data_IF_783158499931
#
_entry.id   IF_783158499931
#
_cell.length_a   1.000
_cell.length_b   1.000
_cell.length_c   1.000
_cell.angle_alpha   90.00
_cell.angle_beta   90.00
_cell.angle_gamma   90.00
#
_symmetry.space_group_name_H-M   'P 1'
#
loop_
_entity.id
_entity.type
_entity.pdbx_description
1 polymer ?
#
# COMPACT_ATOMS: atom_id res chain seq x y z
N UNK A 1 -30.53 14.73 22.62
CA UNK A 1 -30.43 13.70 21.61
C UNK A 1 -29.54 12.33 21.41
N UNK A 2 -30.14 11.62 21.02
CA UNK A 2 -29.08 10.39 20.47
C UNK A 2 -28.24 10.90 19.28
N UNK A 3 -26.74 10.43 19.43
CA UNK A 3 -25.98 11.05 18.35
C UNK A 3 -26.10 10.15 17.21
N UNK A 4 -26.27 11.04 16.45
CA UNK A 4 -25.87 10.25 14.91
C UNK A 4 -24.35 9.54 14.46
N UNK A 5 -24.02 8.69 13.50
CA UNK A 5 -22.77 8.28 13.20
C UNK A 5 -22.13 9.84 12.52
N UNK A 6 -22.97 10.37 11.61
CA UNK A 6 -22.78 11.63 10.85
C UNK A 6 -21.75 12.74 12.28
N UNK A 7 -22.63 13.10 13.14
CA UNK A 7 -22.29 13.81 14.43
C UNK A 7 -21.20 13.28 15.40
N UNK A 8 -20.59 11.82 15.52
CA UNK A 8 -19.61 11.08 15.71
C UNK A 8 -18.59 11.57 14.86
N UNK A 9 -18.78 10.98 13.32
CA UNK A 9 -17.45 11.24 12.52
C UNK A 9 -17.21 12.74 12.40
N UNK A 10 -17.96 13.70 12.17
CA UNK A 10 -17.26 14.86 12.48
C UNK A 10 -17.29 15.88 13.56
N UNK A 11 -16.75 14.85 14.86
CA UNK A 11 -16.12 15.23 15.70
C UNK A 11 -14.70 16.26 15.50
N UNK A 12 -14.71 17.00 15.91
CA UNK A 12 -12.80 17.33 16.19
C UNK A 12 -11.65 16.44 16.21
N UNK A 13 -11.02 16.61 15.87
CA UNK A 13 -9.65 15.79 15.80
C UNK A 13 -8.84 16.33 17.31
N UNK A 14 -7.86 15.47 17.54
CA UNK A 14 -7.00 16.34 18.65
C UNK A 14 -6.09 17.41 18.43
N UNK A 15 -5.99 18.71 18.80
CA UNK A 15 -5.29 19.64 18.48
C UNK A 15 -3.67 18.84 18.20
N UNK A 16 -3.21 19.63 17.39
CA UNK A 16 -2.18 18.54 16.80
C UNK A 16 -0.92 20.19 17.59
N UNK A 17 0.35 20.30 18.36
CA UNK A 17 1.26 20.93 18.42
C UNK A 17 2.08 20.34 18.48
N UNK A 18 2.75 21.00 17.16
CA UNK A 18 4.32 20.60 16.60
C UNK A 18 5.53 21.03 17.58
N UNK A 19 6.27 19.82 18.26
CA UNK A 19 7.43 20.53 19.10
C UNK A 19 8.77 20.73 18.23
N UNK A 20 9.15 19.30 17.74
CA UNK A 20 10.07 19.29 17.22
C UNK A 20 10.02 20.16 15.60
N UNK A 21 11.31 20.94 15.02
CA UNK A 21 11.65 21.51 13.92
C UNK A 21 12.74 20.84 13.20
N UNK A 22 12.80 19.61 13.57
CA UNK A 22 14.29 18.75 12.65
C UNK A 22 14.14 18.74 11.22
N UNK A 23 15.12 18.77 10.87
CA UNK A 23 15.10 18.02 9.22
C UNK A 23 14.27 17.05 8.89
N UNK A 24 13.08 16.93 8.19
CA UNK A 24 12.23 15.81 7.83
C UNK A 24 12.85 15.03 6.91
N UNK A 25 13.03 13.46 7.19
CA UNK A 25 13.34 12.28 6.58
C UNK A 25 12.11 11.72 6.00
N UNK A 26 11.74 11.49 4.75
CA UNK A 26 11.28 10.89 3.96
C UNK A 26 11.67 9.17 3.73
N UNK A 27 11.16 8.36 3.90
CA UNK A 27 11.35 7.00 3.73
C UNK A 27 11.69 6.84 2.15
N UNK A 28 12.38 6.23 1.39
CA UNK A 28 12.70 5.84 0.09
C UNK A 28 13.31 4.74 -0.59
N UNK A 29 12.70 4.45 -1.30
CA UNK A 29 13.44 3.12 -2.18
C UNK A 29 13.46 3.37 -4.10
N UNK A 30 14.42 2.61 -4.49
CA UNK A 30 14.80 3.07 -6.00
C UNK A 30 13.72 2.86 -6.84
N UNK A 31 12.55 1.67 -6.07
CA UNK A 31 11.99 0.80 -6.89
C UNK A 31 10.63 2.04 -7.03
N UNK A 32 10.58 2.68 -6.55
CA UNK A 32 9.59 3.52 -6.50
C UNK A 32 9.04 4.25 -7.51
N UNK A 33 8.23 4.17 -8.41
CA UNK A 33 8.53 5.25 -9.89
C UNK A 33 8.10 6.68 -9.72
N UNK A 34 8.41 7.58 -10.47
CA UNK A 34 7.88 8.76 -10.29
C UNK A 34 6.92 8.66 -10.42
N UNK A 35 5.94 9.92 -9.96
CA UNK A 35 4.22 10.20 -10.43
C UNK A 35 4.19 10.92 -11.64
N UNK A 36 3.62 10.25 -12.14
CA UNK A 36 3.80 11.01 -13.58
C UNK A 36 2.88 12.24 -14.18
N UNK A 37 1.23 11.82 -12.97
CA UNK A 37 0.35 12.67 -13.34
C UNK A 37 -0.54 12.80 -12.30
N UNK A 38 -0.78 14.14 -11.24
CA UNK A 38 -1.91 13.97 -10.58
C UNK A 38 -3.01 15.40 -11.00
N UNK A 39 -3.90 15.03 -10.30
CA UNK A 39 -5.19 15.88 -10.89
C UNK A 39 -6.10 15.99 -9.40
N UNK A 40 -6.65 17.08 -9.25
CA UNK A 40 -7.87 16.94 -7.98
C UNK A 40 -8.97 15.85 -7.87
N UNK A 41 -9.27 15.08 -6.81
CA UNK A 41 -10.18 14.62 -6.67
C UNK A 41 -11.65 15.82 -6.93
N UNK A 42 -12.28 16.34 -7.54
CA UNK A 42 -13.32 17.00 -7.25
C UNK A 42 -14.52 16.24 -6.91
N UNK A 43 -15.06 15.04 -7.37
CA UNK A 43 -15.82 14.14 -6.67
C UNK A 43 -16.34 14.06 -5.20
N UNK A 44 -15.13 13.92 -4.41
CA UNK A 44 -14.45 13.46 -3.17
C UNK A 44 -14.45 14.89 -2.45
N UNK A 45 -16.02 15.06 -2.05
CA UNK A 45 -16.30 15.98 -1.33
C UNK A 45 -18.01 15.53 -0.34
N UNK A 46 -18.00 16.61 0.59
CA UNK A 46 -18.72 16.25 1.33
C UNK A 46 -20.38 16.17 0.80
N UNK A 47 -20.36 17.14 -0.05
CA UNK A 47 -22.01 16.79 -0.74
C UNK A 47 -22.39 15.15 -2.04
N UNK A 48 -21.49 15.06 -2.39
CA UNK A 48 -21.09 13.52 -3.03
C UNK A 48 -21.16 12.74 -1.76
N UNK A 49 -20.82 12.73 -0.74
CA UNK A 49 -20.61 11.44 -0.14
C UNK A 49 -21.88 11.34 0.88
N UNK A 50 -22.57 12.52 1.33
CA UNK A 50 -23.76 12.62 1.98
C UNK A 50 -24.75 11.82 1.20
N UNK A 51 -24.49 12.33 -0.05
CA UNK A 51 -25.42 11.53 -1.00
C UNK A 51 -25.38 10.23 -0.89
N UNK A 52 -24.12 9.54 -1.25
CA UNK A 52 -24.13 8.14 -1.11
C UNK A 52 -24.51 7.40 0.18
N UNK A 53 -24.21 8.10 1.11
CA UNK A 53 -23.96 7.49 2.59
C UNK A 53 -25.04 7.94 3.96
N UNK A 54 -25.80 9.19 3.02
CA UNK A 54 -26.27 9.73 4.26
C UNK A 54 -27.38 9.03 5.18
N UNK A 55 -28.45 8.26 4.40
CA UNK A 55 -29.16 7.43 5.16
C UNK A 55 -27.95 6.76 6.35
N UNK A 56 -27.06 5.89 5.85
CA UNK A 56 -26.03 5.02 7.60
C UNK A 56 -25.75 5.91 8.16
N UNK A 57 -25.70 7.23 7.56
CA UNK A 57 -24.79 8.11 8.52
C UNK A 57 -25.88 9.03 8.94
N UNK A 58 -27.02 8.90 8.94
CA UNK A 58 -27.98 9.20 9.78
C UNK A 58 -28.42 8.18 11.12
N UNK A 59 -27.92 6.65 11.05
CA UNK A 59 -28.08 6.22 11.91
C UNK A 59 -28.09 6.38 13.55
N UNK A 60 -28.56 6.29 14.57
CA UNK A 60 -27.91 6.21 15.96
C UNK A 60 -26.63 5.72 16.50
N UNK A 61 -25.86 6.03 16.88
CA UNK A 61 -24.76 5.16 17.46
C UNK A 61 -24.59 5.54 19.30
N UNK A 62 -23.70 4.49 19.56
CA UNK A 62 -22.73 4.98 21.35
C UNK A 62 -21.72 4.27 21.01
N UNK A 63 -21.14 5.38 20.61
CA UNK A 63 -19.32 5.46 20.55
C UNK A 63 -18.55 6.59 21.49
N UNK A 64 -18.01 5.89 21.81
CA UNK A 64 -16.84 6.79 22.60
C UNK A 64 -15.85 7.81 21.98
N UNK A 65 -15.85 9.23 22.01
CA UNK A 65 -14.90 9.58 21.58
C UNK A 65 -13.32 9.87 22.51
N UNK A 66 -12.53 9.13 21.73
CA UNK A 66 -11.04 9.21 22.51
C UNK A 66 -10.40 9.99 22.52
N UNK A 67 -10.91 11.52 22.01
CA UNK A 67 -10.19 12.84 21.66
C UNK A 67 -9.78 13.25 23.02
N UNK A 68 -10.89 13.35 23.76
CA UNK A 68 -10.41 14.07 25.28
C UNK A 68 -9.03 13.55 25.96
N UNK A 69 -9.16 12.23 25.78
CA UNK A 69 -8.17 11.18 26.39
C UNK A 69 -7.14 11.40 25.80
N UNK A 70 -6.80 11.69 24.65
CA UNK A 70 -5.44 11.68 23.59
C UNK A 70 -5.12 13.38 23.85
N UNK A 71 -5.92 14.29 24.16
CA UNK A 71 -5.59 15.49 24.68
C UNK A 71 -4.72 15.30 25.97
N UNK A 72 -5.61 15.38 26.60
CA UNK A 72 -5.59 14.87 28.47
C UNK A 72 -4.16 14.35 28.62
N UNK A 73 -3.58 13.01 27.64
CA UNK A 73 -3.13 12.42 27.61
C UNK A 73 -1.50 12.66 27.23
N UNK A 74 -1.04 14.31 26.55
CA UNK A 74 -0.25 14.49 25.74
C UNK A 74 0.01 13.94 24.55
N UNK A 75 -0.72 13.25 23.79
CA UNK A 75 -0.29 13.29 22.37
C UNK A 75 -0.17 13.54 21.42
N UNK A 76 -1.12 15.16 21.80
CA UNK A 76 -1.37 16.28 21.09
C UNK A 76 0.35 16.67 20.84
N UNK A 77 1.04 16.47 21.54
CA UNK A 77 2.48 17.01 21.27
C UNK A 77 3.43 16.09 20.75
N UNK A 78 3.55 16.42 19.53
CA UNK A 78 3.93 15.55 18.49
C UNK A 78 5.25 16.27 17.85
N UNK A 79 6.33 14.57 18.25
CA UNK A 79 7.83 15.09 17.87
C UNK A 79 8.54 14.52 16.80
N UNK A 80 7.80 13.78 16.49
CA UNK A 80 8.22 12.88 15.22
C UNK A 80 7.01 11.95 14.58
N UNK A 81 7.13 10.97 13.31
CA UNK A 81 6.07 10.81 12.85
C UNK A 81 5.51 9.54 14.13
N UNK A 82 6.06 8.88 14.28
CA UNK A 82 5.57 7.72 15.36
C UNK A 82 5.03 8.63 16.58
N UNK A 83 4.97 9.11 17.26
CA UNK A 83 4.09 10.19 17.59
C UNK A 83 3.00 10.51 17.26
N UNK A 84 3.00 11.10 15.88
CA UNK A 84 1.97 11.39 15.03
C UNK A 84 1.04 10.04 14.79
N UNK A 85 1.93 8.83 14.22
CA UNK A 85 1.23 7.36 14.56
C UNK A 85 0.29 7.18 15.58
N UNK A 86 1.06 7.87 16.79
CA UNK A 86 0.40 6.86 17.93
C UNK A 86 -1.30 8.18 17.90
N UNK A 87 -1.28 9.53 17.77
CA UNK A 87 -2.26 10.21 17.23
C UNK A 87 -3.17 10.16 15.93
N UNK A 88 -2.71 9.41 15.49
CA UNK A 88 -4.17 8.59 14.15
C UNK A 88 -4.32 7.59 14.22
N UNK A 89 -3.51 6.38 15.15
CA UNK A 89 -4.06 5.20 15.91
C UNK A 89 -5.12 5.32 16.82
N UNK A 90 -4.90 6.15 17.84
CA UNK A 90 -6.04 6.02 18.88
C UNK A 90 -7.35 7.59 18.70
N UNK A 91 -7.01 8.17 17.81
CA UNK A 91 -8.23 9.70 17.89
C UNK A 91 -8.96 9.31 16.12
N UNK A 92 -7.95 8.82 15.53
CA UNK A 92 -8.26 8.00 13.80
C UNK A 92 -8.68 7.05 13.65
N UNK A 93 -7.72 6.37 13.58
CA UNK A 93 -8.34 4.99 12.91
C UNK A 93 -9.06 3.90 13.55
N UNK A 94 -8.64 3.68 15.10
CA UNK A 94 -10.09 3.13 16.00
C UNK A 94 -11.35 3.42 16.05
N UNK A 95 -11.33 4.75 15.80
CA UNK A 95 -13.11 5.60 16.06
C UNK A 95 -13.52 5.10 14.51
N UNK A 96 -12.44 5.09 13.52
CA UNK A 96 -13.61 5.16 12.17
C UNK A 96 -13.40 3.33 12.30
N UNK A 97 -12.99 2.62 12.50
CA UNK A 97 -12.79 0.99 12.51
C UNK A 97 -14.07 0.59 13.30
N UNK A 98 -14.72 1.36 14.52
CA UNK A 98 -15.73 1.16 15.29
C UNK A 98 -16.87 1.87 14.76
N UNK A 99 -16.95 2.76 13.71
CA UNK A 99 -17.84 3.31 12.75
C UNK A 99 -18.11 2.53 11.79
N UNK A 100 -17.38 1.49 11.14
CA UNK A 100 -17.60 0.90 10.17
C UNK A 100 -18.77 -0.17 10.20
N UNK A 101 -19.13 -0.75 9.19
CA UNK A 101 -20.14 -2.29 9.32
C UNK A 101 -18.79 -3.09 9.63
N UNK A 102 -19.59 -4.04 10.61
CA UNK A 102 -18.80 -5.05 11.16
C UNK A 102 -18.03 -5.94 10.42
N UNK A 103 -18.08 -6.03 9.22
CA UNK A 103 -17.14 -6.80 7.79
C UNK A 103 -16.15 -5.77 7.68
N UNK A 104 -15.76 -4.49 8.04
CA UNK A 104 -14.89 -3.60 7.44
C UNK A 104 -14.04 -2.91 8.76
N UNK A 105 -13.23 -2.80 8.51
CA UNK A 105 -11.77 -2.24 9.69
C UNK A 105 -10.67 -1.46 8.75
N UNK A 106 -10.25 -0.45 10.03
CA UNK A 106 -9.39 0.39 9.45
C UNK A 106 -8.45 -0.04 10.84
N UNK A 107 -6.96 -0.31 10.14
CA UNK A 107 -6.15 -0.73 11.18
C UNK A 107 -4.73 -0.28 10.74
N UNK A 108 -3.91 -1.31 11.38
CA UNK A 108 -2.13 -0.99 11.06
C UNK A 108 -2.31 -1.93 10.03
N UNK A 109 -1.08 -1.78 8.88
CA UNK A 109 -0.94 -2.06 7.59
C UNK A 109 -0.80 -3.35 7.60
N UNK A 110 -0.05 -3.96 9.00
CA UNK A 110 0.58 -5.56 8.88
C UNK A 110 -0.45 -6.25 9.30
N UNK A 111 -2.10 -6.11 9.74
CA UNK A 111 -3.11 -6.67 9.11
C UNK A 111 -3.38 -7.16 8.08
N UNK A 112 -3.48 -6.52 7.25
CA UNK A 112 -3.37 -6.94 5.48
C UNK A 112 -2.12 -6.89 4.73
N UNK A 113 -0.40 -7.76 5.29
CA UNK A 113 0.20 -7.51 4.70
C UNK A 113 -0.03 -8.41 3.84
N UNK A 114 0.44 -8.14 2.06
CA UNK A 114 0.28 -9.30 1.35
C UNK A 114 1.69 -9.34 0.90
N UNK A 115 3.00 -8.80 1.09
CA UNK A 115 3.99 -8.93 0.18
C UNK A 115 5.46 -8.20 1.20
N UNK A 116 6.59 -8.86 1.42
CA UNK A 116 7.18 -8.84 2.03
C UNK A 116 8.46 -7.64 1.74
N UNK A 117 8.04 -6.70 0.18
CA UNK A 117 8.75 -5.22 -0.44
C UNK A 117 8.07 -3.91 0.01
N UNK A 118 6.75 -4.18 0.45
CA UNK A 118 5.92 -3.03 0.44
C UNK A 118 4.80 -3.19 1.99
N UNK A 119 4.92 -2.11 2.46
CA UNK A 119 4.73 -1.84 4.44
C UNK A 119 4.05 -0.61 4.59
N UNK A 120 2.97 -0.76 4.08
CA UNK A 120 2.18 0.61 4.87
C UNK A 120 2.05 1.03 6.06
N UNK A 121 1.75 1.56 6.65
CA UNK A 121 1.63 2.44 7.78
C UNK A 121 0.53 1.65 8.49
N UNK A 122 -0.98 1.96 7.69
CA UNK A 122 -2.26 1.58 7.95
C UNK A 122 -2.95 0.98 6.65
N UNK A 123 -4.21 0.44 6.77
CA UNK A 123 -4.68 -0.22 5.34
C UNK A 123 -5.99 -0.59 6.53
N UNK A 124 -7.05 -0.53 5.16
CA UNK A 124 -8.02 -1.50 5.55
C UNK A 124 -8.85 -2.22 4.89
N UNK A 125 -9.62 -2.94 5.54
CA UNK A 125 -10.00 -4.25 4.35
C UNK A 125 -11.32 -4.75 4.99
N UNK A 126 -11.58 -5.35 4.36
CA UNK A 126 -12.89 -6.48 4.51
C UNK A 126 -12.33 -8.31 5.21
N UNK A 127 -12.62 -8.07 6.42
CA UNK A 127 -12.74 -9.73 6.88
C UNK A 127 -12.60 -10.81 6.18
N UNK A 128 -13.85 -10.58 5.88
CA UNK A 128 -14.35 -11.79 4.99
C UNK A 128 -13.78 -11.91 3.20
N UNK A 129 -13.02 -11.23 2.74
CA UNK A 129 -12.09 -11.06 1.73
C UNK A 129 -11.05 -11.15 1.70
N UNK A 130 -10.60 -12.51 1.84
CA UNK A 130 -9.03 -13.33 2.54
C UNK A 130 -8.15 -12.70 0.72
N UNK A 131 -6.52 -12.68 1.25
CA UNK A 131 -5.67 -12.50 -0.18
C UNK A 131 -5.61 -14.16 -0.13
N UNK A 132 -5.39 -14.01 -1.65
CA UNK A 132 -5.21 -15.24 -2.57
C UNK A 132 -4.17 -14.77 -3.59
N UNK A 133 -3.26 -15.90 -3.47
CA UNK A 133 -1.83 -16.36 -4.01
C UNK A 133 -2.15 -17.40 -5.04
N UNK A 134 -1.36 -17.52 -6.22
CA UNK A 134 -0.77 -18.72 -6.54
C UNK A 134 0.41 -19.53 -6.37
N UNK A 135 0.38 -20.81 -5.83
CA UNK A 135 1.30 -21.46 -5.44
C UNK A 135 1.86 -21.62 -6.83
N UNK A 136 3.36 -22.25 -6.82
CA UNK A 136 4.28 -22.94 -8.21
C UNK A 136 3.39 -23.62 -9.26
N UNK A 137 2.06 -24.30 -8.41
CA UNK A 137 1.38 -25.46 -9.12
C UNK A 137 0.47 -24.58 -9.78
N UNK A 138 -0.01 -23.44 -9.67
CA UNK A 138 -0.92 -22.42 -10.48
C UNK A 138 -2.12 -22.81 -9.54
N UNK A 139 -2.10 -23.50 -8.14
CA UNK A 139 -3.36 -23.34 -7.27
C UNK A 139 -3.56 -22.25 -6.65
N UNK A 140 -4.84 -21.47 -6.44
CA UNK A 140 -5.01 -20.53 -5.44
C UNK A 140 -4.75 -21.38 -4.04
N UNK A 141 -4.22 -20.55 -3.43
CA UNK A 141 -4.02 -20.63 -1.98
C UNK A 141 -4.69 -19.46 -1.14
N UNK A 142 -5.44 -19.38 -0.48
CA UNK A 142 -6.10 -18.61 0.87
C UNK A 142 -5.44 -18.51 1.89
N UNK A 143 -4.81 -16.98 1.76
CA UNK A 143 -4.20 -17.00 3.21
C UNK A 143 -5.26 -16.52 4.32
N UNK A 144 -4.86 -16.96 5.69
CA UNK A 144 -5.28 -16.51 7.05
C UNK A 144 -5.11 -14.71 6.81
N UNK A 145 -5.40 -14.05 6.13
CA UNK A 145 -5.09 -12.77 6.36
C UNK A 145 -6.29 -11.85 5.47
N UNK A 146 -6.73 -10.61 5.68
CA UNK A 146 -8.08 -10.00 4.96
C UNK A 146 -6.53 -9.57 4.20
N UNK A 147 -7.81 -8.88 2.45
CA UNK A 147 -7.05 -8.23 1.26
C UNK A 147 -7.23 -6.95 2.07
N UNK A 148 -6.08 -6.08 1.41
CA UNK A 148 -5.99 -4.49 1.51
C UNK A 148 -7.51 -3.93 0.20
N UNK A 149 -8.29 -3.41 1.24
CA UNK A 149 -8.96 -2.30 -0.13
C UNK A 149 -8.59 -0.71 0.19
N UNK A 150 -7.75 -0.20 1.13
CA UNK A 150 -7.00 0.66 0.96
C UNK A 150 -6.27 0.86 1.44
N UNK A 151 -4.81 1.31 1.23
CA UNK A 151 -3.89 1.59 1.98
C UNK A 151 -3.28 2.67 2.06
N UNK A 152 -2.76 3.31 3.32
CA UNK A 152 -1.84 3.95 3.92
C UNK A 152 -0.95 4.13 4.90
N UNK A 153 -0.12 5.90 4.66
CA UNK A 153 0.74 5.70 5.11
C UNK A 153 0.79 7.45 6.51
N UNK A 154 1.66 7.72 7.41
CA UNK A 154 1.32 8.62 7.87
C UNK A 154 2.91 9.39 7.83
N UNK A 155 2.78 10.58 7.90
CA UNK A 155 3.87 11.53 6.98
C UNK A 155 4.10 13.10 7.95
N UNK A 156 4.94 12.77 8.88
CA UNK A 156 4.94 14.35 9.47
C UNK A 156 5.43 15.48 9.24
N UNK A 157 5.22 17.03 9.29
CA UNK A 157 5.50 17.98 8.67
C UNK A 157 6.09 17.62 7.37
N UNK A 158 5.32 17.34 6.54
CA UNK A 158 5.22 17.09 4.88
C UNK A 158 4.07 17.87 4.48
N UNK A 159 4.45 18.75 3.51
CA UNK A 159 3.78 19.71 2.94
C UNK A 159 2.79 19.30 1.58
N UNK A 160 2.13 18.64 1.48
CA UNK A 160 1.63 17.91 -0.22
C UNK A 160 1.08 18.91 -0.44
N UNK A 161 1.01 20.52 -0.21
CA UNK A 161 1.06 21.40 -1.82
C UNK A 161 2.33 21.18 -2.24
N UNK A 162 3.32 21.41 -1.29
CA UNK A 162 4.66 21.50 -2.63
C UNK A 162 5.03 20.53 -3.45
N UNK A 163 4.39 19.53 -2.70
CA UNK A 163 5.07 18.15 -3.37
C UNK A 163 3.94 17.64 -4.87
N UNK A 164 2.48 18.61 -4.50
CA UNK A 164 1.71 18.45 -5.87
C UNK A 164 2.32 19.58 -6.81
N UNK A 165 2.73 20.73 -6.30
CA UNK A 165 3.04 21.95 -7.13
C UNK A 165 4.53 21.16 -7.71
N UNK A 166 5.42 20.42 -7.42
CA UNK A 166 6.71 19.45 -7.86
C UNK A 166 6.19 18.99 -8.88
N UNK A 167 5.12 18.08 -8.71
CA UNK A 167 4.72 16.95 -9.32
C UNK A 167 3.93 18.04 -10.59
N UNK A 168 2.91 18.67 -10.57
CA UNK A 168 2.64 19.60 -11.80
C UNK A 168 3.29 20.66 -12.59
N UNK A 169 4.28 20.86 -11.88
CA UNK A 169 5.10 22.11 -12.12
C UNK A 169 6.27 21.66 -13.60
N UNK A 170 6.38 19.80 -13.54
CA UNK A 170 7.44 19.91 -14.05
C UNK A 170 7.25 18.35 -15.30
N UNK A 171 6.58 19.09 -16.47
CA UNK A 171 5.92 18.67 -17.50
C UNK A 171 7.28 17.40 -18.10
N UNK A 172 8.31 17.42 -17.93
CA UNK A 172 9.15 16.47 -18.33
C UNK A 172 9.73 15.13 -17.47
N UNK A 173 8.39 15.19 -16.32
CA UNK A 173 8.80 14.55 -15.61
C UNK A 173 9.88 15.02 -14.57
N UNK A 174 10.18 14.63 -13.05
CA UNK A 174 10.97 14.86 -12.37
C UNK A 174 12.03 13.94 -11.93
N UNK A 175 12.39 12.82 -12.16
CA UNK A 175 13.45 11.46 -12.47
C UNK A 175 14.91 12.02 -11.69
N UNK A 176 14.97 13.07 -12.78
CA UNK A 176 16.64 13.55 -12.43
C UNK A 176 17.17 14.21 -11.09
N UNK A 177 16.18 14.93 -10.92
CA UNK A 177 16.35 15.80 -9.84
C UNK A 177 15.84 15.28 -8.16
N UNK A 178 14.57 14.29 -8.61
CA UNK A 178 13.64 13.81 -7.55
C UNK A 178 13.40 14.15 -5.81
N UNK A 179 12.91 15.43 -5.99
CA UNK A 179 12.44 16.11 -5.22
C UNK A 179 12.13 15.12 -3.72
N UNK A 180 12.79 15.65 -2.23
CA UNK A 180 12.77 14.49 -1.24
C UNK A 180 10.98 14.57 -0.83
N UNK A 181 10.60 15.98 -1.10
CA UNK A 181 9.33 16.30 -0.76
C UNK A 181 8.03 15.49 -1.85
N UNK A 182 8.17 14.83 -2.74
CA UNK A 182 7.32 14.00 -3.90
C UNK A 182 7.31 12.22 -2.99
N UNK A 183 8.50 12.20 -2.16
CA UNK A 183 8.37 10.77 -1.93
C UNK A 183 7.22 10.30 -1.66
N UNK A 184 6.82 10.60 -0.33
CA UNK A 184 5.79 9.84 0.26
C UNK A 184 4.62 9.91 -0.73
N UNK A 185 3.97 10.48 -1.90
CA UNK A 185 3.20 10.28 -3.47
C UNK A 185 3.87 8.91 -3.82
N UNK A 186 5.17 8.84 -4.05
CA UNK A 186 5.51 8.07 -5.18
C UNK A 186 5.61 6.50 -4.56
N UNK A 187 5.39 6.78 -2.51
CA UNK A 187 5.37 5.99 -1.82
C UNK A 187 4.12 5.22 -1.85
N UNK A 188 3.07 6.04 -1.86
CA UNK A 188 1.49 5.52 -1.73
C UNK A 188 1.33 4.83 -3.25
N UNK A 189 1.88 5.48 -4.21
CA UNK A 189 1.67 4.93 -5.70
C UNK A 189 2.11 3.47 -5.78
N UNK A 190 3.36 3.25 -5.31
CA UNK A 190 3.93 1.93 -5.26
C UNK A 190 2.80 1.11 -4.56
N UNK A 191 2.42 1.45 -3.09
CA UNK A 191 1.43 0.34 -2.66
C UNK A 191 0.22 0.24 -3.42
N UNK A 192 -0.58 1.48 -4.40
CA UNK A 192 -1.60 1.27 -4.75
C UNK A 192 -1.18 -0.06 -6.29
N UNK A 193 0.36 -0.03 -6.76
CA UNK A 193 0.87 -0.82 -8.15
C UNK A 193 0.69 -2.50 -7.21
N UNK A 194 1.99 -2.38 -6.14
CA UNK A 194 2.03 -3.69 -5.61
C UNK A 194 0.85 -4.57 -5.13
N UNK A 195 -0.28 -3.58 -4.69
CA UNK A 195 -1.68 -4.57 -4.08
C UNK A 195 -2.71 -4.79 -4.70
N UNK A 196 -2.37 -3.88 -6.39
CA UNK A 196 -3.57 -3.62 -7.12
C UNK A 196 -4.27 -3.40 -6.92
N UNK A 197 -4.26 -1.99 -5.97
CA UNK A 197 -5.17 -1.07 -5.17
C UNK A 197 -5.51 -0.30 -5.69
N UNK A 198 -6.87 0.91 -5.16
CA UNK A 198 -7.16 2.04 -6.08
C UNK A 198 -6.91 2.96 -5.69
N UNK A 199 -7.05 3.06 -4.09
CA UNK A 199 -7.15 3.87 -3.41
C UNK A 199 -5.97 3.85 -2.26
N UNK A 200 -5.45 4.98 -2.10
CA UNK A 200 -4.29 4.95 -0.91
C UNK A 200 -4.60 6.44 -0.40
N UNK A 201 -4.36 6.73 0.74
CA UNK A 201 -3.79 7.66 1.99
C UNK A 201 -2.77 8.04 2.63
N UNK A 202 -2.32 9.83 2.66
CA UNK A 202 -1.35 10.11 3.77
C UNK A 202 -2.17 10.71 4.83
N UNK A 203 -1.83 10.41 5.74
CA UNK A 203 -2.05 11.13 7.51
C UNK A 203 -0.73 11.99 7.58
N UNK A 204 -1.57 13.09 7.58
CA UNK A 204 -0.03 14.66 7.76
C UNK A 204 -0.55 15.12 9.53
N UNK A 205 0.13 15.74 9.77
CA UNK A 205 -0.03 16.91 10.93
C UNK A 205 -0.70 18.38 10.63
N UNK A 206 -1.30 18.01 9.38
CA UNK A 206 -2.18 18.93 8.60
C UNK A 206 -3.43 18.75 8.24
N UNK A 207 -3.67 17.46 7.83
CA UNK A 207 -4.73 16.78 7.73
C UNK A 207 -4.40 15.42 6.75
N UNK A 208 -5.95 15.05 6.02
CA UNK A 208 -5.36 13.81 5.25
C UNK A 208 -5.80 14.40 3.97
N UNK A 209 -4.59 13.22 3.48
CA UNK A 209 -4.53 13.44 1.44
C UNK A 209 -5.18 11.73 0.80
N UNK A 210 -6.45 12.22 0.59
CA UNK A 210 -6.92 10.70 -0.04
C UNK A 210 -6.99 10.87 -1.48
N UNK A 211 -6.21 9.61 -2.00
CA UNK A 211 -5.42 9.66 -3.14
C UNK A 211 -6.63 8.05 -4.06
N UNK A 212 -6.70 8.58 -5.31
CA UNK A 212 -7.30 7.72 -6.44
C UNK A 212 -6.43 7.38 -7.44
N UNK A 213 -5.90 6.07 -7.54
CA UNK A 213 -4.96 5.58 -8.82
C UNK A 213 -5.71 4.78 -9.97
N UNK A 214 -5.21 4.90 -10.85
CA UNK A 214 -5.68 4.96 -12.74
C UNK A 214 -4.54 4.11 -13.29
N UNK A 215 -5.06 2.92 -13.54
CA UNK A 215 -4.18 1.99 -13.87
C UNK A 215 -3.64 2.74 -15.41
N UNK A 216 -1.94 2.64 -15.69
CA UNK A 216 -1.81 2.63 -17.07
C UNK A 216 -2.50 1.19 -17.98
N UNK A 217 -3.68 2.19 -19.34
CA UNK A 217 -4.36 1.03 -20.46
C UNK A 217 -2.97 0.02 -20.96
N UNK A 218 -3.16 -1.32 -20.98
CA UNK A 218 -1.96 -1.86 -21.76
C UNK A 218 -2.72 -1.65 -23.47
N UNK A 219 -2.16 -0.21 -24.11
CA UNK A 219 -1.93 0.00 -25.42
C UNK A 219 -0.89 -0.96 -25.86
N UNK A 220 -1.29 -2.17 -26.28
CA UNK A 220 -0.80 -2.93 -26.98
C UNK A 220 -0.19 -1.77 -28.07
N UNK A 221 1.49 -1.68 -27.95
CA UNK A 221 2.01 -0.86 -28.94
C UNK A 221 2.52 -1.81 -29.73
N UNK A 222 1.85 -1.85 -30.87
CA UNK A 222 1.84 -2.49 -32.28
C UNK A 222 3.40 -3.48 -32.48
N UNK A 223 3.84 -4.04 -32.12
CA UNK A 223 4.74 -4.39 -32.70
C UNK A 223 6.27 -3.51 -33.61
N UNK A 224 6.65 -2.60 -33.40
CA UNK A 224 7.40 -1.46 -34.26
C UNK A 224 7.92 -2.44 -35.36
N UNK A 225 7.49 -2.26 -36.29
CA UNK A 225 8.20 -2.60 -37.48
C UNK A 225 9.68 -2.56 -37.86
N UNK A 226 10.45 -3.71 -36.87
CA UNK A 226 11.89 -3.70 -36.57
C UNK A 226 12.12 -3.28 -37.59
N UNK A 227 12.85 -1.77 -38.05
CA UNK A 227 13.85 -1.43 -39.00
C UNK A 227 14.77 -2.59 -39.47
N UNK A 228 14.58 -3.24 -40.48
CA UNK A 228 15.53 -4.34 -40.80
C UNK A 228 16.78 -3.24 -41.09
N UNK A 229 17.93 -3.32 -40.37
CA UNK A 229 19.04 -2.93 -40.29
C UNK A 229 20.11 -4.25 -40.77
N UNK A 230 20.06 -3.98 -41.97
CA UNK A 230 21.01 -4.90 -43.13
C UNK A 230 22.06 -4.80 -42.01
N UNK A 231 22.98 -6.13 -41.20
CA UNK A 231 24.28 -6.31 -41.15
C UNK A 231 25.74 -5.64 -42.39
N UNK A 232 25.78 -5.15 -41.99
CA UNK A 232 27.60 -5.24 -43.31
C UNK A 232 27.40 -6.11 -43.46
N UNK A 233 27.65 -6.50 -45.54
CA UNK A 233 28.01 -7.80 -46.00
C UNK A 233 29.68 -7.83 -45.45
N UNK A 234 30.07 -9.02 -45.50
CA UNK A 234 31.35 -9.74 -45.13
C UNK A 234 31.12 -10.86 -46.62
N UNK A 235 31.47 -10.40 -47.73
CA UNK A 235 31.49 -11.30 -48.58
C UNK A 235 32.38 -12.55 -48.25
N UNK A 236 31.88 -13.85 -48.32
CA UNK A 236 32.91 -14.78 -48.72
C UNK A 236 31.57 -16.20 -49.58
N UNK A 237 32.22 -15.99 -50.84
CA UNK A 237 31.69 -16.91 -51.98
C UNK A 237 32.04 -18.35 -51.30
N UNK A 238 31.42 -19.40 -50.98
CA UNK A 238 31.65 -20.65 -51.78
C UNK A 238 30.02 -21.36 -51.99
N UNK A 239 29.68 -22.43 -52.89
CA UNK A 239 28.78 -22.78 -53.56
C UNK A 239 28.16 -24.23 -53.10
N UNK A 240 26.76 -24.24 -53.11
CA UNK A 240 26.06 -25.38 -53.58
C UNK A 240 25.88 -26.65 -52.68
N UNK A 241 24.62 -26.45 -52.05
CA UNK A 241 24.00 -27.58 -52.36
C UNK A 241 22.26 -27.16 -51.87
N UNK A 242 21.52 -28.14 -52.71
CA UNK A 242 19.84 -27.60 -52.78
C UNK A 242 19.71 -28.49 -51.48
N UNK A 243 18.56 -27.82 -50.43
CA UNK A 243 17.40 -28.28 -49.76
C UNK A 243 16.78 -27.18 -49.72
N UNK A 244 15.41 -26.96 -50.35
CA UNK A 244 13.80 -26.13 -50.11
C UNK A 244 13.72 -26.42 -48.58
N UNK A 245 13.88 -25.77 -47.24
CA UNK A 245 12.68 -25.72 -46.69
C UNK A 245 12.24 -24.54 -46.15
N UNK A 246 11.01 -24.73 -46.74
CA UNK A 246 10.02 -23.37 -46.48
C UNK A 246 9.59 -23.29 -44.71
N UNK A 247 10.57 -21.90 -43.97
CA UNK A 247 10.49 -21.78 -42.93
C UNK A 247 8.91 -20.75 -42.78
N UNK A 248 8.21 -21.38 -43.02
CA UNK A 248 6.41 -20.57 -43.27
C UNK A 248 5.90 -21.29 -41.95
N UNK A 249 6.16 -21.43 -40.99
CA UNK A 249 5.40 -22.05 -39.96
C UNK A 249 5.91 -21.34 -38.39
N UNK A 250 6.73 -20.86 -37.87
CA UNK A 250 7.23 -20.68 -36.90
C UNK A 250 6.69 -18.89 -36.19
N UNK A 251 5.47 -18.15 -36.74
CA UNK A 251 5.20 -17.23 -36.73
C UNK A 251 3.74 -17.21 -35.94
N UNK A 252 3.10 -18.20 -36.07
CA UNK A 252 1.79 -18.63 -35.20
C UNK A 252 1.75 -19.33 -34.27
N UNK A 253 2.85 -19.76 -33.44
CA UNK A 253 2.62 -20.56 -32.19
C UNK A 253 3.32 -19.33 -31.21
N UNK A 254 3.73 -18.19 -31.45
CA UNK A 254 4.17 -16.92 -30.26
C UNK A 254 3.25 -15.98 -30.61
N UNK A 255 1.90 -16.36 -30.76
CA UNK A 255 0.88 -15.15 -30.98
C UNK A 255 -0.05 -15.92 -29.53
N UNK A 256 0.52 -17.27 -28.82
CA UNK A 256 -0.77 -17.40 -28.07
C UNK A 256 0.39 -17.66 -26.58
N UNK A 257 0.86 -16.76 -26.81
CA UNK A 257 1.51 -16.68 -24.72
C UNK A 257 0.71 -15.55 -24.73
N UNK A 258 -0.65 -15.70 -23.88
CA UNK A 258 -1.04 -15.25 -22.96
C UNK A 258 -0.82 -15.07 -21.72
N UNK A 259 0.57 -14.16 -21.43
CA UNK A 259 0.77 -13.82 -20.57
C UNK A 259 -0.20 -13.12 -19.64
N UNK A 260 -0.79 -14.14 -18.71
CA UNK A 260 -2.04 -13.04 -17.66
C UNK A 260 -1.07 -12.00 -17.10
N UNK A 261 -2.09 -11.06 -16.96
CA UNK A 261 -1.42 -9.87 -16.26
C UNK A 261 -0.80 -10.01 -14.91
N UNK A 262 -1.09 -10.89 -14.12
CA UNK A 262 -0.76 -11.49 -13.06
C UNK A 262 1.11 -11.85 -12.81
N UNK A 263 1.61 -12.44 -14.22
CA UNK A 263 2.69 -12.74 -13.89
C UNK A 263 3.96 -11.46 -14.73
N UNK A 264 3.08 -10.74 -14.97
CA UNK A 264 4.19 -9.54 -15.67
C UNK A 264 3.85 -8.20 -14.02
N UNK A 265 5.44 -7.74 -14.07
CA UNK A 265 5.57 -7.31 -12.22
C UNK A 265 4.34 -6.15 -12.47
N UNK A 266 4.33 -5.12 -11.16
CA UNK A 266 3.48 -4.29 -10.59
C UNK A 266 2.85 -3.48 -11.59
N UNK A 267 1.74 -3.29 -12.10
CA UNK A 267 0.97 -2.34 -12.77
C UNK A 267 1.55 -0.88 -12.87
N UNK A 268 1.82 -0.47 -14.03
CA UNK A 268 2.08 1.45 -14.02
C UNK A 268 0.76 2.32 -13.63
N UNK A 269 0.99 3.17 -12.89
CA UNK A 269 0.12 3.89 -12.80
C UNK A 269 0.39 5.08 -13.44
N UNK A 270 -1.08 5.57 -14.36
CA UNK A 270 -0.68 6.78 -15.37
C UNK A 270 -1.07 7.84 -14.39
N UNK A 271 -2.48 7.67 -13.63
CA UNK A 271 -2.88 8.67 -13.09
C UNK A 271 -3.22 8.85 -11.72
N UNK A 272 -2.69 9.11 -10.74
CA UNK A 272 -2.90 9.81 -9.31
C UNK A 272 -4.68 10.87 -9.10
N UNK A 273 -5.49 11.06 -8.34
CA UNK A 273 -5.77 12.06 -8.03
C UNK A 273 -6.12 12.37 -7.02
N UNK A 274 -6.20 13.52 -6.38
CA UNK A 274 -6.04 13.41 -4.84
C UNK A 274 -7.46 14.32 -4.56
N UNK A 275 -7.99 14.35 -2.67
CA UNK A 275 -8.54 15.17 -1.94
C UNK A 275 -8.22 15.24 -0.76
N UNK A 276 -7.83 16.55 -0.11
CA UNK A 276 -7.10 17.26 0.71
C UNK A 276 -8.10 16.90 1.68
N UNK A 277 -8.45 17.04 3.07
CA UNK A 277 -9.05 17.15 4.29
C UNK A 277 -8.17 17.70 4.97
N UNK A 278 -8.92 18.98 5.63
CA UNK A 278 -7.86 19.57 6.80
C UNK A 278 -7.97 18.87 8.15
N UNK A 279 -6.95 18.67 9.24
CA UNK A 279 -6.76 18.13 10.25
C UNK A 279 -8.20 18.73 10.84
N UNK A 280 -8.47 20.37 11.27
CA UNK A 280 -8.78 21.16 11.77
C UNK A 280 -10.56 21.02 11.41
N UNK A 281 -10.57 20.43 10.02
CA UNK A 281 -11.99 19.99 9.62
C UNK A 281 -13.28 19.56 10.72
N UNK A 282 -13.85 20.12 11.04
CA UNK A 282 -14.97 19.83 12.37
C UNK A 282 -16.74 20.22 11.69
N UNK A 283 -17.51 19.67 12.29
CA UNK A 283 -18.94 20.15 12.42
C UNK A 283 -19.51 19.42 11.17
N UNK A 284 -20.70 19.83 11.41
CA UNK A 284 -22.07 19.06 9.76
C UNK A 284 -21.85 19.94 9.31
N UNK A 285 -21.94 19.93 7.77
CA UNK A 285 -21.50 20.24 6.31
C UNK A 285 -20.48 20.96 6.21
N UNK A 286 -18.97 19.85 6.76
CA UNK A 286 -17.44 19.55 6.56
C UNK A 286 -17.00 18.05 6.09
N UNK A 287 -16.22 17.75 5.33
CA UNK A 287 -15.72 16.81 5.38
C UNK A 287 -14.44 16.70 6.42
N UNK A 288 -14.66 15.86 7.41
CA UNK A 288 -13.76 15.60 8.13
C UNK A 288 -12.77 14.12 7.77
N UNK A 289 -11.50 14.31 8.75
CA UNK A 289 -10.84 13.13 7.91
C UNK A 289 -11.22 11.84 8.64
N UNK A 290 -11.90 12.10 9.72
CA UNK A 290 -12.74 10.58 10.47
C UNK A 290 -14.15 10.44 9.21
N UNK A 291 -14.72 11.28 8.85
CA UNK A 291 -15.71 10.90 7.81
C UNK A 291 -14.95 10.80 6.26
N UNK A 292 -13.91 11.01 6.13
CA UNK A 292 -13.13 10.65 4.57
C UNK A 292 -13.10 9.36 4.98
N UNK A 293 -11.70 8.96 5.76
CA UNK A 293 -11.68 7.92 5.74
C UNK A 293 -12.71 6.48 5.78
N UNK A 294 -14.26 6.77 6.65
CA UNK A 294 -15.32 6.09 6.72
C UNK A 294 -15.52 5.95 5.41
N UNK A 295 -15.83 6.89 4.76
CA UNK A 295 -16.45 6.84 3.63
C UNK A 295 -15.37 6.31 1.90
N UNK A 296 -14.03 6.68 2.16
CA UNK A 296 -13.33 5.77 1.34
C UNK A 296 -13.03 4.41 1.29
N UNK A 297 -13.25 3.97 2.29
CA UNK A 297 -13.14 2.53 3.06
C UNK A 297 -14.72 1.72 2.26
N UNK A 298 -15.46 2.41 2.32
CA UNK A 298 -17.05 1.83 2.21
C UNK A 298 -16.89 2.06 0.59
N UNK A 299 -16.42 3.16 -0.21
CA UNK A 299 -16.49 2.90 -2.13
C UNK A 299 -15.68 1.86 -1.98
N UNK A 300 -14.24 1.51 -1.27
CA UNK A 300 -13.49 0.80 -1.64
C UNK A 300 -13.89 -1.29 -1.38
N UNK A 301 -14.79 -1.33 -0.52
CA UNK A 301 -15.42 -2.42 -0.47
C UNK A 301 -16.36 -2.53 -1.27
N UNK A 302 -17.19 -1.67 -1.85
CA UNK A 302 -17.96 -2.13 -3.74
C UNK A 302 -16.81 -1.94 -4.77
N UNK A 303 -15.60 -1.38 -5.01
CA UNK A 303 -15.00 -1.70 -6.13
C UNK A 303 -13.40 -1.15 -5.65
N UNK A 304 -12.39 -1.65 -5.00
CA UNK A 304 -10.96 -1.44 -4.76
C UNK A 304 -9.79 -1.77 -5.99
N UNK A 305 -10.12 -2.56 -6.58
CA UNK A 305 -9.56 -2.97 -7.68
C UNK A 305 -8.83 -2.38 -8.47
N UNK A 306 -7.59 -1.54 -8.82
CA UNK A 306 -6.95 -1.18 -10.28
C UNK A 306 -6.91 -1.24 -11.66
N UNK A 307 -7.72 -0.44 -11.80
CA UNK A 307 -7.87 -0.41 -13.02
C UNK A 307 -8.11 1.24 -13.99
N UNK A 308 -7.89 0.58 -14.92
CA UNK A 308 -7.31 2.11 -16.47
C UNK A 308 -8.88 2.98 -16.06
N UNK A 309 -10.14 2.92 -15.71
CA UNK A 309 -10.83 3.65 -15.67
C UNK A 309 -12.31 2.87 -14.30
N UNK A 310 -13.10 4.35 -13.94
CA UNK A 310 -13.67 3.64 -13.29
C UNK A 310 -14.81 4.37 -13.35
N UNK A 311 -16.28 4.22 -12.79
CA UNK A 311 -17.36 4.84 -12.15
C UNK A 311 -17.45 5.64 -11.78
N UNK A 312 -17.72 7.40 -11.89
CA UNK A 312 -17.65 8.42 -11.36
C UNK A 312 -18.73 8.41 -9.87
N UNK A 313 -18.01 9.18 -8.93
CA UNK A 313 -19.00 8.90 -7.63
C UNK A 313 -20.30 9.58 -8.25
N UNK A 314 -20.17 10.51 -8.73
CA UNK A 314 -21.82 11.33 -9.06
C UNK A 314 -22.64 10.23 -10.02
N UNK A 315 -22.32 9.41 -10.75
CA UNK A 315 -23.15 8.29 -11.60
C UNK A 315 -23.31 7.23 -9.98
N UNK A 316 -22.60 6.74 -9.35
CA UNK A 316 -23.12 6.25 -8.14
C UNK A 316 -24.28 6.68 -7.46
N UNK A 317 -24.29 7.83 -7.07
CA UNK A 317 -25.61 8.56 -6.45
C UNK A 317 -26.67 7.98 -7.31
N UNK A 318 -26.42 8.33 -8.52
CA UNK A 318 -28.28 8.61 -9.39
C UNK A 318 -28.81 7.01 -8.95
N UNK A 319 -27.58 5.92 -9.07
CA UNK A 319 -28.08 4.15 -9.31
C UNK A 319 -28.48 4.14 -7.54
N UNK A 320 -27.97 4.81 -6.69
CA UNK A 320 -28.25 4.51 -5.24
C UNK A 320 -29.85 5.07 -5.06
N UNK A 321 -30.16 6.20 -5.78
CA UNK A 321 -30.90 6.89 -5.70
C UNK A 321 -32.38 6.51 -6.39
N UNK A 322 -32.20 5.85 -7.20
CA UNK A 322 -32.88 4.93 -8.20
C UNK A 322 -33.65 3.88 -7.59
N UNK A 323 -33.38 2.75 -6.61
CA UNK A 323 -33.73 1.44 -6.05
C UNK A 323 -34.50 1.86 -5.18
N UNK A 324 -36.10 2.25 -5.46
CA UNK A 324 -36.76 2.51 -4.38
C UNK A 324 -37.09 0.82 -3.87
N UNK A 325 -36.89 0.57 -2.48
CA UNK A 325 -37.17 -0.38 -1.72
C UNK A 325 -38.61 -0.88 -1.96
N UNK A 326 -38.78 -1.98 -2.65
CA UNK A 326 -40.34 -2.55 -2.08
C UNK A 326 -39.65 -3.20 -0.58
N UNK A 327 -40.43 -3.51 -0.39
CA UNK A 327 -40.28 -4.64 1.16
C UNK A 327 -40.96 -6.03 1.01
N UNK A 328 -39.48 -6.74 0.85
CA UNK A 328 -39.98 -8.00 0.89
C UNK A 328 -40.47 -8.12 1.90
N UNK A 329 -41.83 -9.24 2.39
CA UNK A 329 -42.42 -9.81 3.21
C UNK A 329 -41.40 -10.99 4.36
N UNK A 330 -41.77 -10.48 5.56
CA UNK A 330 -41.40 -11.54 6.26
C UNK A 330 -41.73 -12.85 6.23
N UNK A 331 -40.64 -13.77 6.80
CA UNK A 331 -40.58 -15.22 7.19
C UNK A 331 -40.96 -14.98 8.77
N UNK A 332 -41.46 -16.27 8.80
CA UNK A 332 -41.59 -16.69 10.56
C UNK A 332 -40.42 -16.75 11.65
N UNK A 333 -40.57 -16.54 13.07
CA UNK A 333 -40.10 -17.24 14.06
C UNK A 333 -39.67 -18.88 13.88
N UNK A 334 -38.91 -19.69 14.49
CA UNK A 334 -38.81 -20.58 15.46
C UNK A 334 -38.89 -20.11 16.89
N UNK A 335 -40.21 -20.52 17.47
CA UNK A 335 -40.45 -20.43 18.98
C UNK A 335 -39.14 -21.29 19.80
N UNK A 336 -39.05 -20.46 21.06
CA UNK A 336 -38.16 -21.35 22.39
C UNK A 336 -38.55 -22.52 22.76
N UNK A 337 -37.89 -23.69 22.68
CA UNK A 337 -38.23 -24.58 23.81
C UNK A 337 -37.18 -24.84 24.32
N UNK A 338 -37.87 -24.43 26.15
CA UNK A 338 -36.99 -24.46 27.63
C UNK A 338 -36.58 -26.44 27.30
N UNK A 339 -34.81 -26.61 28.39
CA UNK A 339 -34.43 -27.32 28.57
C UNK A 339 -33.16 -27.22 29.59
N UNK A 340 -33.64 -27.65 30.50
CA UNK A 340 -33.13 -27.87 31.73
C UNK A 340 -31.80 -28.59 31.47
N UNK A 341 -30.52 -28.77 31.78
CA UNK A 341 -29.90 -29.27 32.95
C UNK A 341 -28.59 -28.86 33.51
N UNK A 342 -28.46 -29.03 34.49
CA UNK A 342 -27.24 -29.74 35.32
C UNK A 342 -25.84 -28.88 34.98
N UNK A 343 -25.04 -28.36 36.27
CA UNK A 343 -24.15 -28.19 36.13
C UNK A 343 -23.09 -29.60 36.21
N UNK A 344 -21.73 -30.23 36.30
CA UNK A 344 -20.34 -29.83 37.35
C UNK A 344 -19.51 -29.31 37.31
N UNK A 345 -18.94 -28.88 38.24
CA UNK A 345 -17.23 -28.58 38.47
C UNK A 345 -16.18 -28.93 37.50
N UNK A 346 -15.66 -27.27 37.94
CA UNK A 346 -14.01 -27.40 38.36
C UNK A 346 -12.89 -29.11 37.94
N UNK A 347 -12.30 -28.57 37.83
CA UNK A 347 -10.21 -29.57 37.80
C UNK A 347 -9.71 -28.87 36.18
N UNK A 348 -8.92 -28.39 37.42
CA UNK A 348 -7.04 -28.46 37.42
C UNK A 348 -6.36 -27.89 36.30
N UNK A 349 -5.20 -27.48 36.81
CA UNK A 349 -4.23 -26.81 35.89
C UNK A 349 -3.10 -28.23 36.16
N UNK A 350 -2.76 -28.27 34.67
CA UNK A 350 -0.91 -28.93 35.14
C UNK A 350 -0.18 -28.44 33.84
N UNK A 351 0.79 -28.31 33.96
CA UNK A 351 1.87 -27.51 32.72
C UNK A 351 2.31 -28.58 32.23
N UNK A 352 2.47 -28.35 30.72
CA UNK A 352 2.99 -29.32 29.88
C UNK A 352 5.02 -28.38 29.38
N UNK A 353 5.49 -29.51 30.08
CA UNK A 353 7.37 -29.35 29.72
C UNK A 353 7.59 -29.56 28.10
N UNK A 354 7.97 -28.30 27.59
CA UNK A 354 8.53 -28.50 26.71
C UNK A 354 10.22 -28.99 26.56
N UNK A 355 10.54 -29.97 26.06
CA UNK A 355 11.92 -30.75 26.08
C UNK A 355 12.43 -29.75 24.38
N UNK A 356 13.79 -28.94 24.88
CA UNK A 356 14.35 -28.18 23.15
C UNK A 356 15.50 -29.82 23.23
N UNK A 357 16.29 -29.53 21.76
CA UNK A 357 17.01 -30.14 21.14
C UNK A 357 17.35 -29.46 19.59
N UNK A 358 18.42 -29.85 19.01
CA UNK A 358 19.51 -28.68 19.08
C UNK A 358 19.37 -27.86 17.73
N UNK A 359 20.14 -26.86 17.53
CA UNK A 359 20.33 -25.94 16.24
C UNK A 359 21.31 -26.38 15.22
N UNK A 360 21.18 -26.43 13.87
CA UNK A 360 22.38 -26.45 12.72
C UNK A 360 21.95 -25.02 13.00
N UNK A 361 23.42 -24.47 12.69
CA UNK A 361 23.67 -22.80 12.58
C UNK A 361 24.07 -22.59 11.04
N UNK A 362 23.12 -21.94 10.29
CA UNK A 362 23.65 -21.65 9.02
C UNK A 362 23.39 -19.67 9.33
N UNK A 363 24.63 -19.69 10.53
CA UNK A 363 24.86 -18.00 10.81
C UNK A 363 25.49 -17.34 9.25
N UNK A 364 24.62 -16.30 8.67
CA UNK A 364 25.49 -15.43 7.60
C UNK A 364 26.65 -14.86 8.18
N UNK A 365 27.83 -15.03 8.21
CA UNK A 365 28.72 -14.12 8.99
C UNK A 365 29.36 -12.88 8.19
N UNK A 366 29.18 -11.72 8.42
CA UNK A 366 29.49 -10.24 8.32
C UNK A 366 30.93 -9.96 8.82
N UNK A 367 31.58 -10.18 7.71
CA UNK A 367 32.84 -9.64 8.20
C UNK A 367 33.18 -8.19 7.74
N UNK A 368 33.84 -7.62 8.88
CA UNK A 368 34.28 -6.35 8.48
C UNK A 368 35.38 -6.19 8.03
N UNK A 369 35.72 -5.44 6.79
CA UNK A 369 36.52 -5.41 5.95
C UNK A 369 37.15 -4.00 5.41
N UNK A 370 38.26 -3.32 5.86
CA UNK A 370 38.64 -2.14 4.63
C UNK A 370 38.84 -2.34 3.16
N UNK A 371 38.23 -1.60 2.75
CA UNK A 371 38.02 -1.25 1.17
C UNK A 371 38.47 -0.16 0.89
N UNK A 372 39.09 0.14 -0.22
CA UNK A 372 40.24 0.57 -0.96
C UNK A 372 39.40 0.80 -2.45
N UNK A 373 39.48 2.42 -3.02
CA UNK A 373 38.96 2.12 -4.72
C UNK A 373 40.33 1.65 -5.54
N UNK A 374 40.22 0.85 -6.65
CA UNK A 374 41.51 0.82 -7.55
C UNK A 374 41.77 2.07 -8.07
N UNK A 375 42.75 2.42 -8.44
CA UNK A 375 43.96 3.42 -9.17
C UNK A 375 43.17 3.82 -10.11
N UNK A 376 41.83 3.80 -10.90
CA UNK A 376 40.86 4.34 -12.01
C UNK A 376 39.75 4.83 -11.38
N UNK A 377 39.49 4.42 -9.90
CA UNK A 377 38.20 4.92 -9.33
C UNK A 377 37.16 3.98 -9.54
N UNK A 378 36.91 2.51 -10.70
CA UNK A 378 36.01 1.90 -11.56
C UNK A 378 35.41 0.91 -10.37
N UNK A 379 36.81 0.57 -9.34
CA UNK A 379 35.87 -0.67 -8.59
C UNK A 379 37.02 -0.75 -7.33
N UNK A 380 36.29 -1.34 -6.42
CA UNK A 380 37.18 -1.80 -5.08
C UNK A 380 38.14 -3.34 -4.76
N UNK A 381 39.07 -2.95 -3.93
CA UNK A 381 39.83 -3.51 -3.58
C UNK A 381 39.81 -3.71 -2.07
N UNK A 382 39.71 -4.90 -1.32
CA UNK A 382 39.50 -5.48 -0.03
C UNK A 382 39.95 -6.80 0.46
N UNK A 383 40.77 -6.72 1.55
CA UNK A 383 41.36 -7.74 2.24
C UNK A 383 40.27 -8.65 2.69
N UNK A 384 40.25 -9.90 2.93
CA UNK A 384 38.77 -10.69 3.99
C UNK A 384 39.95 -11.42 5.49
N UNK A 385 39.16 -11.77 5.51
CA UNK A 385 39.75 -11.99 7.04
C UNK A 385 40.82 -13.55 7.23
N UNK A 386 40.65 -14.08 6.15
CA UNK A 386 41.84 -15.48 5.98
C UNK A 386 43.28 -14.46 5.24
N UNK A 387 43.61 -13.51 5.12
CA UNK A 387 44.07 -12.12 4.59
C UNK A 387 44.58 -12.79 2.63
N UNK A 388 43.52 -13.27 2.02
CA UNK A 388 43.49 -13.29 0.56
C UNK A 388 42.96 -11.67 0.37
N UNK A 389 43.77 -11.31 -0.56
CA UNK A 389 42.64 -10.06 -1.88
C UNK A 389 41.76 -10.31 -2.66
N UNK A 390 40.97 -9.37 -2.45
CA UNK A 390 39.98 -9.06 -3.80
C UNK A 390 40.36 -7.76 -4.95
N UNK A 391 40.78 -8.12 -5.64
CA UNK A 391 41.03 -6.99 -6.60
C UNK A 391 39.60 -6.73 -7.81
N UNK A 392 39.41 -5.50 -7.99
CA UNK A 392 38.73 -4.93 -9.00
C UNK A 392 37.06 -5.63 -8.93
N UNK A 393 36.40 -5.24 -7.85
CA UNK A 393 35.08 -5.67 -7.57
C UNK A 393 34.06 -4.86 -7.96
N UNK A 394 33.07 -5.22 -8.23
CA UNK A 394 32.22 -4.00 -9.30
C UNK A 394 31.83 -3.72 -8.11
N UNK A 395 31.39 -2.06 -8.02
CA UNK A 395 31.08 -0.71 -7.19
C UNK A 395 29.11 -1.50 -7.00
N UNK A 396 28.90 -2.13 -8.51
CA UNK A 396 27.25 -2.23 -7.98
C UNK A 396 26.81 -3.90 -7.59
N UNK A 397 28.03 -4.15 -6.91
CA UNK A 397 27.59 -5.17 -5.74
C UNK A 397 27.09 -4.86 -4.10
N UNK A 398 27.89 -3.58 -4.29
CA UNK A 398 27.97 -2.34 -3.04
C UNK A 398 27.02 -1.53 -3.14
N UNK A 399 26.64 -1.57 -1.46
CA UNK A 399 25.13 -0.45 -1.10
C UNK A 399 25.98 0.20 -0.07
N UNK A 400 26.11 1.60 -0.15
CA UNK A 400 26.21 2.26 0.59
C UNK A 400 25.24 2.47 1.87
N UNK A 401 25.17 1.82 3.05
CA UNK A 401 24.63 2.50 4.12
C UNK A 401 25.09 3.51 5.27
N UNK A 402 24.45 4.38 5.25
CA UNK A 402 24.91 5.39 6.25
C UNK A 402 26.88 6.32 6.02
N UNK A 403 27.21 5.59 7.14
CA UNK A 403 28.84 5.90 6.87
C UNK A 403 29.43 4.56 6.26
N UNK A 404 28.74 3.33 6.32
CA UNK A 404 29.49 1.87 6.09
C UNK A 404 28.79 1.26 4.52
N UNK A 405 30.12 0.56 4.15
CA UNK A 405 29.69 0.22 2.34
C UNK A 405 29.53 -1.45 2.76
N UNK A 406 28.93 -1.78 2.29
CA UNK A 406 28.16 -3.45 2.59
C UNK A 406 28.18 -4.20 0.73
N UNK A 407 28.72 -5.66 0.98
CA UNK A 407 28.82 -6.03 -0.27
C UNK A 407 28.11 -7.57 -0.12
N UNK A 408 26.98 -7.65 -0.57
CA UNK A 408 25.89 -8.66 -0.98
C UNK A 408 26.39 -9.90 -1.60
N UNK A 409 27.58 -10.70 -1.20
CA UNK A 409 27.34 -11.80 -2.18
C UNK A 409 26.72 -12.94 -2.24
N UNK A 410 25.12 -12.79 -1.60
CA UNK A 410 23.97 -13.49 -1.22
C UNK A 410 22.94 -12.60 -0.92
N UNK A 411 21.71 -12.28 -0.81
CA UNK A 411 20.42 -11.99 -0.57
C UNK A 411 20.46 -12.38 0.65
N UNK A 412 20.26 -11.45 2.04
CA UNK A 412 20.59 -11.65 3.00
C UNK A 412 18.59 -12.61 3.44
N UNK A 413 19.46 -13.48 4.64
CA UNK A 413 18.44 -13.61 5.24
C UNK A 413 17.63 -13.02 5.97
N UNK A 414 15.66 -12.68 5.28
CA UNK A 414 15.16 -11.66 6.07
C UNK A 414 14.88 -12.01 8.08
N UNK A 415 15.29 -10.86 8.90
CA UNK A 415 15.48 -11.05 10.04
C UNK A 415 14.86 -12.16 10.48
N UNK A 416 15.16 -13.03 10.90
CA UNK A 416 14.78 -13.86 12.17
C UNK A 416 14.91 -13.52 13.22
N UNK A 417 14.02 -13.17 13.93
CA UNK A 417 13.94 -13.26 15.38
C UNK A 417 15.03 -13.14 16.65
N UNK A 418 15.85 -12.25 16.87
CA UNK A 418 16.32 -12.38 18.51
C UNK A 418 15.32 -13.06 19.29
N UNK A 419 16.34 -14.40 19.92
CA UNK A 419 16.03 -15.23 21.29
C UNK A 419 16.09 -14.15 22.18
N UNK A 420 15.21 -13.99 23.15
CA UNK A 420 15.17 -13.23 24.76
C UNK A 420 16.31 -14.07 25.31
#
# INVERSE_FOLDING_TARGET
>A
MPETLLSYLTRPNPRIARRAQGPVKFTFNNLWLPVENLEPWTEFNYETLMSLFGPDLSRQVDLDDPTPQCEASMFSQIYDEQTLGHVVASSIMIPVSCALPQELFAASGGITWETDDCFPDWSAGNQYRMQEYQDPEGTTVTKDRPKAIVLGDTKYQWSHEEAIRNVCSRHHGYEHTRPNNVLPLEQVQFYCAMYRCRFGFLVTDEGLLVLEAFQETDIQRSPRPRRNVRPPSHQRVISSSTVDMSISGLSEAVSDLSVRSADVGPPSIRLMKYAFVPWRAQGTGALTVKLALYCIVRIANEDSGLRPHYTPLTTMVQLSGGASATPIGGSPEPSTTVGKDKAPAVGSIEPVTSTSNPRTSNESQYHNVRVFWNNDHTAYNYQIDDGKWIFNDSPEKWQTLENNIYNYHMKPPLRGNKPS
#
